data_IF_335459288668
#
_entry.id   IF_335459288668
#
_cell.length_a   1.000
_cell.length_b   1.000
_cell.length_c   1.000
_cell.angle_alpha   90.00
_cell.angle_beta   90.00
_cell.angle_gamma   90.00
#
_symmetry.space_group_name_H-M   'P 1'
#
loop_
_entity.id
_entity.type
_entity.pdbx_description
1 polymer ?
#
# COMPACT_ATOMS: atom_id res chain seq x y z
N UNK A 1 -16.91 4.40 -10.88
CA UNK A 1 -15.77 3.63 -11.34
C UNK A 1 -14.85 3.32 -12.11
N UNK A 2 -15.72 3.91 -13.25
CA UNK A 2 -14.62 4.79 -14.74
C UNK A 2 -14.00 5.22 -14.79
N UNK A 3 -14.33 6.60 -13.68
CA UNK A 3 -13.03 7.72 -13.61
C UNK A 3 -11.67 7.14 -12.89
N UNK A 4 -11.87 5.45 -12.28
CA UNK A 4 -10.87 5.30 -12.05
C UNK A 4 -9.37 4.79 -12.75
N UNK A 5 -10.10 4.52 -14.20
CA UNK A 5 -9.07 4.09 -15.20
C UNK A 5 -8.75 5.32 -16.10
N UNK A 6 -10.12 6.04 -16.05
CA UNK A 6 -9.47 7.26 -17.65
C UNK A 6 -8.87 8.75 -16.82
N UNK A 7 -9.61 8.46 -15.53
CA UNK A 7 -9.30 10.15 -14.65
C UNK A 7 -7.73 10.13 -14.25
N UNK A 8 -7.03 11.20 -13.87
CA UNK A 8 -5.95 11.51 -12.91
C UNK A 8 -5.19 10.85 -14.53
N UNK A 9 -4.97 11.50 -15.54
CA UNK A 9 -4.59 11.08 -16.49
C UNK A 9 -3.87 9.75 -16.73
N UNK A 10 -5.07 8.65 -16.50
CA UNK A 10 -4.74 7.28 -16.40
C UNK A 10 -3.86 6.55 -15.69
N UNK A 11 -3.24 7.53 -14.75
CA UNK A 11 -2.21 7.17 -13.80
C UNK A 11 -2.67 5.96 -13.14
N UNK A 12 -3.74 5.86 -12.20
CA UNK A 12 -3.96 5.10 -11.52
C UNK A 12 -3.97 2.98 -12.44
N UNK A 13 -4.62 3.35 -13.68
CA UNK A 13 -4.55 2.59 -14.56
C UNK A 13 -3.06 1.86 -14.84
N UNK A 14 -1.88 2.80 -15.18
CA UNK A 14 -0.57 3.08 -15.71
C UNK A 14 -0.21 2.45 -14.16
N UNK A 15 -0.19 2.91 -13.02
CA UNK A 15 0.31 1.58 -11.75
C UNK A 15 -0.39 0.70 -11.60
N UNK A 16 -1.45 0.64 -12.26
CA UNK A 16 -2.03 -1.05 -12.07
C UNK A 16 -1.57 -2.03 -12.99
N UNK A 17 -1.20 -1.45 -14.24
CA UNK A 17 -0.56 -2.26 -15.18
C UNK A 17 1.09 -2.64 -14.79
N UNK A 18 1.74 -1.61 -14.02
CA UNK A 18 2.98 -1.68 -13.74
C UNK A 18 3.19 -2.47 -12.20
N UNK A 19 2.19 -2.76 -11.19
CA UNK A 19 1.98 -3.67 -9.92
C UNK A 19 1.86 -5.05 -10.67
N UNK A 20 1.32 -5.09 -11.67
CA UNK A 20 0.28 -6.37 -11.94
C UNK A 20 0.81 -7.15 -12.77
N UNK A 21 1.70 -6.41 -14.03
CA UNK A 21 2.49 -6.98 -15.22
C UNK A 21 1.73 -7.07 -16.10
N UNK A 22 0.10 -6.88 -15.82
CA UNK A 22 -0.72 -7.01 -16.63
C UNK A 22 -1.13 -5.67 -17.95
N UNK A 23 -1.37 -5.98 -19.07
CA UNK A 23 -1.72 -5.02 -20.25
C UNK A 23 -3.37 -5.16 -20.20
N UNK A 24 -3.78 -3.89 -19.70
CA UNK A 24 -4.89 -3.58 -19.47
C UNK A 24 -5.89 -2.15 -19.89
N UNK A 25 -6.30 -2.76 -20.94
CA UNK A 25 -7.58 -1.87 -22.08
C UNK A 25 -8.57 -1.32 -21.29
N UNK A 26 -9.07 -0.08 -22.04
CA UNK A 26 -10.59 0.24 -21.40
C UNK A 26 -11.21 -0.21 -22.63
N UNK A 27 -12.22 -0.92 -22.66
CA UNK A 27 -13.38 -0.98 -23.69
C UNK A 27 -14.66 -0.43 -23.78
N UNK A 28 -14.83 -0.37 -22.47
CA UNK A 28 -16.44 0.57 -22.65
C UNK A 28 -16.48 0.89 -21.17
N UNK A 29 -17.47 2.05 -20.77
CA UNK A 29 -18.25 2.39 -19.49
C UNK A 29 -18.22 1.07 -18.59
N UNK A 30 -17.82 0.37 -17.69
CA UNK A 30 -17.53 -0.09 -16.95
C UNK A 30 -16.96 -1.52 -17.18
N UNK A 31 -16.48 -1.59 -18.31
CA UNK A 31 -15.55 -2.72 -19.12
C UNK A 31 -14.25 -2.72 -19.07
N UNK A 32 -13.42 -3.48 -18.51
CA UNK A 32 -12.31 -3.33 -18.30
C UNK A 32 -11.18 -5.34 -19.43
N UNK A 33 -10.84 -4.75 -20.38
CA UNK A 33 -9.73 -5.52 -21.14
C UNK A 33 -8.61 -6.20 -20.25
N UNK A 34 -8.62 -7.28 -19.93
CA UNK A 34 -7.86 -7.53 -19.42
C UNK A 34 -6.48 -8.87 -20.05
N UNK A 35 -5.13 -8.51 -20.19
CA UNK A 35 -4.16 -9.47 -21.10
C UNK A 35 -2.98 -9.83 -20.29
N UNK A 36 -2.53 -10.86 -20.24
CA UNK A 36 -1.15 -10.90 -20.12
C UNK A 36 -1.33 -12.63 -19.79
N UNK A 37 0.02 -12.76 -18.85
CA UNK A 37 0.16 -14.17 -18.02
C UNK A 37 -0.77 -14.55 -17.45
N UNK A 38 -1.06 -15.85 -17.26
CA UNK A 38 -2.60 -16.56 -16.33
C UNK A 38 -1.84 -15.79 -14.90
N UNK A 39 -0.99 -15.26 -14.70
CA UNK A 39 -0.80 -14.98 -13.01
C UNK A 39 -0.84 -13.09 -12.51
N UNK A 40 -0.26 -12.55 -13.91
CA UNK A 40 -1.00 -11.21 -14.07
C UNK A 40 -2.29 -11.09 -13.99
N UNK A 41 -3.08 -11.94 -14.97
CA UNK A 41 -4.39 -11.66 -15.22
C UNK A 41 -5.18 -11.78 -13.96
N UNK A 42 -4.76 -12.50 -12.52
CA UNK A 42 -5.42 -12.75 -11.49
C UNK A 42 -5.17 -12.06 -10.92
N UNK A 43 -3.68 -11.48 -10.86
CA UNK A 43 -3.98 -10.84 -9.78
C UNK A 43 -4.71 -9.40 -10.12
N UNK A 44 -4.06 -8.68 -11.30
CA UNK A 44 -5.26 -7.33 -12.09
C UNK A 44 -6.79 -7.50 -11.92
N UNK A 45 -7.51 -9.26 -12.13
CA UNK A 45 -8.65 -9.05 -11.54
C UNK A 45 -8.83 -9.23 -10.08
N UNK A 46 -8.05 -9.30 -9.13
CA UNK A 46 -8.25 -9.44 -7.75
C UNK A 46 -7.97 -8.40 -6.97
N UNK A 47 -7.27 -7.25 -8.22
CA UNK A 47 -7.27 -5.66 -7.67
C UNK A 47 -8.14 -4.95 -7.79
N UNK A 48 -8.65 -5.14 -9.65
CA UNK A 48 -10.05 -4.51 -9.30
C UNK A 48 -11.47 -4.75 -8.58
N UNK A 49 -11.21 -5.94 -8.39
CA UNK A 49 -12.45 -6.58 -7.87
C UNK A 49 -12.07 -6.07 -6.04
N UNK A 50 -11.14 -5.80 -5.77
CA UNK A 50 -10.88 -5.36 -4.36
C UNK A 50 -11.41 -3.92 -4.73
N UNK A 51 -10.93 -2.87 -5.37
CA UNK A 51 -11.63 -1.55 -5.48
C UNK A 51 -13.04 -1.50 -5.89
N UNK A 52 -13.61 -2.65 -6.38
CA UNK A 52 -15.30 -2.88 -6.38
C UNK A 52 -15.47 -3.02 -5.14
N UNK A 53 -15.47 -3.69 -4.30
CA UNK A 53 -16.13 -4.28 -2.93
C UNK A 53 -15.46 -2.87 -2.24
N UNK A 54 -14.44 -2.00 -1.66
CA UNK A 54 -14.15 -0.92 -1.41
C UNK A 54 -15.45 0.29 -2.03
N UNK A 55 -15.65 0.34 -2.95
CA UNK A 55 -16.29 0.85 -3.59
C UNK A 55 -18.22 1.09 -3.27
N UNK A 56 -18.34 -0.39 -3.16
CA UNK A 56 -19.72 -0.88 -2.37
C UNK A 56 -19.97 -1.01 -1.28
N UNK A 57 -18.51 -1.15 -0.45
CA UNK A 57 -18.93 -1.47 0.45
C UNK A 57 -19.42 0.31 1.55
N UNK A 58 -18.57 1.00 1.22
CA UNK A 58 -18.38 2.72 1.37
C UNK A 58 -18.36 3.09 2.26
N UNK A 59 -16.97 1.52 2.92
CA UNK A 59 -16.88 1.90 4.28
C UNK A 59 -15.78 2.81 4.73
N UNK A 60 -15.96 3.94 5.32
CA UNK A 60 -15.50 5.35 5.81
C UNK A 60 -14.50 4.53 6.52
N UNK A 61 -12.79 4.52 6.12
CA UNK A 61 -11.94 4.38 7.69
C UNK A 61 -13.11 4.99 9.05
N UNK A 62 -12.77 4.00 10.37
CA UNK A 62 -13.25 5.06 11.54
C UNK A 62 -12.39 6.18 11.46
N UNK A 63 -13.45 7.34 12.00
CA UNK A 63 -12.82 8.86 11.77
C UNK A 63 -11.62 9.05 12.55
N UNK A 64 -10.89 8.98 11.78
CA UNK A 64 -9.17 9.05 12.39
C UNK A 64 -8.26 9.87 11.59
N UNK A 65 -7.28 10.48 12.19
CA UNK A 65 -6.69 11.71 11.81
C UNK A 65 -6.13 11.20 10.51
N UNK A 66 -5.92 9.73 10.50
CA UNK A 66 -5.23 9.04 8.89
C UNK A 66 -6.14 9.21 8.41
N UNK A 67 -7.72 9.41 8.34
CA UNK A 67 -8.74 9.47 7.18
C UNK A 67 -8.52 11.00 6.76
N UNK A 68 -8.54 12.01 7.44
CA UNK A 68 -8.17 13.56 6.76
C UNK A 68 -7.11 13.58 5.73
N UNK A 69 -5.72 12.89 6.14
CA UNK A 69 -4.55 13.02 5.60
C UNK A 69 -5.03 11.76 4.17
N UNK A 70 -5.68 11.26 4.07
CA UNK A 70 -5.96 10.07 3.13
C UNK A 70 -6.86 10.90 2.16
N UNK A 71 -8.02 11.69 2.66
CA UNK A 71 -8.71 12.85 2.00
C UNK A 71 -7.86 14.06 1.20
N UNK A 72 -6.83 14.40 2.24
CA UNK A 72 -5.77 15.35 2.24
C UNK A 72 -5.28 15.78 0.53
N UNK A 73 -4.10 14.28 0.80
CA UNK A 73 -3.54 13.72 -0.28
C UNK A 73 -3.62 13.41 -1.44
N UNK A 74 -5.00 12.52 -1.30
CA UNK A 74 -5.84 12.43 -2.51
C UNK A 74 -6.61 13.33 -3.30
N UNK A 75 -6.94 14.75 -2.48
CA UNK A 75 -7.27 15.62 -3.32
C UNK A 75 -6.08 16.18 -3.85
N UNK A 76 -4.81 16.69 -3.34
CA UNK A 76 -3.73 17.42 -3.80
C UNK A 76 -3.22 16.56 -5.18
N UNK A 77 -3.19 15.10 -5.21
CA UNK A 77 -2.89 14.28 -6.33
C UNK A 77 -4.12 14.73 -7.47
N UNK A 78 -5.22 14.13 -7.46
CA UNK A 78 -6.10 14.45 -8.32
C UNK A 78 -6.23 15.95 -8.74
N UNK A 79 -5.64 16.98 -8.25
CA UNK A 79 -5.69 18.41 -8.17
C UNK A 79 -4.56 18.65 -9.08
N UNK A 80 -3.52 18.22 -8.76
CA UNK A 80 -2.15 17.95 -9.55
C UNK A 80 -2.18 17.27 -11.38
N UNK A 81 -2.98 16.12 -11.40
CA UNK A 81 -3.74 15.79 -12.75
C UNK A 81 -5.10 15.82 -12.74
N UNK A 82 -5.76 17.45 -13.02
CA UNK A 82 -6.81 17.89 -12.92
C UNK A 82 -7.47 17.37 -14.37
N UNK A 83 -8.69 16.89 -14.37
CA UNK A 83 -8.91 16.74 -15.26
C UNK A 83 -10.67 16.79 -15.37
N UNK A 84 -11.57 16.31 -16.64
CA UNK A 84 -12.91 15.86 -16.55
C UNK A 84 -13.49 15.26 -15.33
N UNK A 85 -12.76 14.15 -14.90
CA UNK A 85 -13.09 13.44 -13.64
C UNK A 85 -12.68 13.57 -12.57
N UNK A 86 -12.20 14.61 -12.35
CA UNK A 86 -11.21 15.37 -11.03
C UNK A 86 -12.80 15.47 -10.17
N UNK A 87 -13.94 15.57 -10.34
CA UNK A 87 -15.02 15.15 -9.27
C UNK A 87 -15.49 14.15 -8.30
N UNK A 88 -16.08 13.63 -10.11
CA UNK A 88 -16.26 11.92 -9.39
C UNK A 88 -14.93 10.91 -9.05
N UNK A 89 -14.01 11.17 -8.63
CA UNK A 89 -12.93 10.98 -8.08
C UNK A 89 -12.64 11.55 -6.61
N UNK A 90 -12.95 12.87 -6.37
CA UNK A 90 -13.06 13.28 -5.05
C UNK A 90 -14.22 12.73 -4.38
N UNK A 91 -15.37 12.41 -4.89
CA UNK A 91 -16.81 11.82 -3.92
C UNK A 91 -16.43 10.26 -4.01
N UNK A 92 -15.43 9.62 -4.40
CA UNK A 92 -14.66 7.93 -4.00
C UNK A 92 -14.71 7.60 -2.52
N UNK A 93 -15.51 6.78 -1.76
CA UNK A 93 -15.02 6.24 -0.70
C UNK A 93 -13.20 6.53 -0.53
N UNK A 94 -13.26 7.34 1.22
CA UNK A 94 -12.05 7.27 1.82
C UNK A 94 -11.09 5.97 1.50
N UNK A 95 -11.75 4.88 1.99
CA UNK A 95 -10.54 3.62 1.99
C UNK A 95 -10.40 3.57 0.38
N UNK A 96 -11.40 3.69 -0.94
CA UNK A 96 -10.72 3.22 -2.17
C UNK A 96 -9.55 4.15 -2.48
N UNK A 97 -10.02 5.39 -2.21
CA UNK A 97 -9.02 6.65 -2.31
C UNK A 97 -7.22 6.64 -1.87
N UNK A 98 -7.14 5.90 0.06
CA UNK A 98 -6.57 4.90 0.17
C UNK A 98 -5.69 4.08 -0.55
N UNK A 99 -5.93 3.20 -1.33
CA UNK A 99 -5.97 1.81 -2.05
C UNK A 99 -5.46 2.49 -3.52
N UNK A 100 -6.01 3.58 -3.53
CA UNK A 100 -5.29 4.03 -5.20
C UNK A 100 -4.27 4.90 -4.31
N UNK A 101 -3.81 6.08 -3.64
CA UNK A 101 -2.50 6.76 -3.48
C UNK A 101 -1.46 4.77 -3.17
N UNK A 102 -1.55 3.90 -2.43
CA UNK A 102 -1.09 3.08 -2.27
C UNK A 102 -0.73 3.01 -3.67
N UNK A 103 -1.28 2.80 -4.43
CA UNK A 103 -0.84 1.76 -5.74
C UNK A 103 -0.23 2.97 -6.42
N UNK A 104 -0.78 4.22 -6.29
CA UNK A 104 0.55 4.95 -7.00
C UNK A 104 1.97 5.23 -6.73
N UNK A 105 2.22 5.57 -5.49
CA UNK A 105 3.11 5.40 -4.52
C UNK A 105 4.04 4.15 -4.50
N UNK A 106 3.91 3.28 -5.31
CA UNK A 106 4.21 1.67 -5.50
C UNK A 106 5.66 1.67 -4.84
N UNK A 107 5.52 1.06 -3.05
CA UNK A 107 6.52 0.58 -2.41
C UNK A 107 7.59 1.71 -2.09
N UNK A 108 7.52 2.79 -2.14
CA UNK A 108 8.28 3.73 -1.53
C UNK A 108 8.16 4.03 -0.12
N UNK A 109 6.79 3.63 0.37
CA UNK A 109 6.73 3.93 1.51
C UNK A 109 6.87 2.21 2.45
N UNK A 110 7.70 1.23 2.51
CA UNK A 110 7.87 0.49 3.04
C UNK A 110 8.56 0.84 4.50
N UNK A 111 9.17 1.84 4.83
CA UNK A 111 9.09 2.40 5.79
C UNK A 111 8.57 3.65 6.39
N UNK A 112 7.77 3.38 7.30
CA UNK A 112 6.60 4.09 8.24
C UNK A 112 5.33 3.50 8.88
N UNK A 113 5.77 2.00 9.27
CA UNK A 113 4.91 1.80 10.48
C UNK A 113 6.07 1.51 11.75
N UNK A 114 6.31 3.13 12.19
CA UNK A 114 6.43 2.83 13.41
C UNK A 114 5.59 3.13 14.73
N UNK A 115 4.52 2.03 14.82
CA UNK A 115 3.77 1.85 16.17
C UNK A 115 3.16 0.29 15.73
N UNK A 116 4.19 -0.66 16.30
CA UNK A 116 3.98 -2.12 16.75
C UNK A 116 4.96 -2.38 18.19
N UNK A 117 4.57 -2.06 19.34
CA UNK A 117 5.14 -2.29 20.44
C UNK A 117 6.44 -3.39 20.70
N UNK A 118 7.34 -2.21 21.22
CA UNK A 118 8.88 -3.49 21.60
C UNK A 118 8.37 -3.92 22.99
N UNK A 119 7.49 -4.97 23.30
CA UNK A 119 7.56 -5.35 24.59
C UNK A 119 8.95 -5.89 24.84
N UNK A 120 9.51 -4.86 26.33
CA UNK A 120 10.77 -5.24 26.75
C UNK A 120 10.39 -6.70 27.27
N UNK A 121 11.40 -7.68 26.85
CA UNK A 121 11.28 -8.70 27.72
C UNK A 121 12.49 -8.56 28.48
N UNK A 122 12.74 -8.07 29.76
CA UNK A 122 13.42 -8.03 30.75
C UNK A 122 13.26 -9.34 31.53
N UNK A 123 14.13 -10.57 31.20
CA UNK A 123 14.26 -11.39 31.34
C UNK A 123 15.13 -11.36 32.71
N UNK A 124 15.07 -11.15 33.96
CA UNK A 124 16.31 -10.81 34.94
C UNK A 124 15.85 -12.63 35.70
N UNK A 125 16.80 -13.54 35.51
CA UNK A 125 17.32 -14.31 36.25
C UNK A 125 18.54 -14.30 36.43
N UNK A 126 18.32 -13.83 38.29
CA UNK A 126 19.67 -13.62 38.97
C UNK A 126 20.21 -15.41 39.66
N UNK A 127 21.80 -15.00 39.20
CA UNK A 127 22.03 -16.39 40.45
C UNK A 127 23.63 -16.12 40.39
N UNK A 128 24.13 -15.06 41.05
CA UNK A 128 25.71 -15.29 42.34
C UNK A 128 26.31 -16.60 41.20
N UNK A 129 28.11 -16.32 41.08
CA UNK A 129 29.01 -16.20 42.36
C UNK A 129 30.54 -16.19 41.33
N UNK A 130 30.79 -15.16 42.11
CA UNK A 130 32.45 -15.51 42.92
C UNK A 130 33.12 -15.10 41.83
N UNK A 131 34.37 -13.91 41.59
CA UNK A 131 36.01 -13.93 41.60
C UNK A 131 36.27 -15.22 40.86
N UNK A 132 37.38 -14.64 39.68
CA UNK A 132 38.75 -14.68 40.54
C UNK A 132 39.94 -14.50 38.93
N UNK A 133 40.65 -13.76 39.53
CA UNK A 133 41.95 -13.33 38.66
C UNK A 133 42.56 -14.84 37.90
N UNK A 134 43.19 -14.80 37.07
CA UNK A 134 44.23 -15.02 36.20
C UNK A 134 44.46 -15.64 34.83
N UNK A 135 45.74 -15.08 33.94
CA UNK A 135 46.33 -15.91 33.06
C UNK A 135 46.15 -16.76 32.44
N UNK A 136 46.13 -17.03 30.91
CA UNK A 136 46.19 -18.10 30.52
C UNK A 136 46.89 -17.44 28.75
N UNK A 137 47.77 -17.31 28.35
CA UNK A 137 48.21 -18.19 27.32
C UNK A 137 47.59 -19.11 26.43
N UNK A 138 47.22 -18.81 25.09
CA UNK A 138 47.55 -19.91 24.13
C UNK A 138 47.02 -19.70 22.86
N UNK A 139 47.83 -19.47 21.89
CA UNK A 139 47.41 -19.55 20.43
C UNK A 139 48.66 -20.65 19.46
N UNK A 140 47.88 -21.18 19.05
CA UNK A 140 48.55 -22.35 17.88
C UNK A 140 47.73 -23.04 17.24
N UNK A 141 48.43 -22.76 16.19
CA UNK A 141 48.15 -23.73 14.75
C UNK A 141 47.94 -22.72 13.78
N UNK A 142 48.71 -22.54 12.40
CA UNK A 142 49.42 -23.86 11.81
C UNK A 142 50.65 -23.48 11.26
#
# INVERSE_FOLDING_TARGET
>A
MHCIFVGAESLFLKSLIQDTCADLCILDIGLLGIRGSAEAVVMARSHIQQFVKLFENKENLPSSQKESEVKREFKQFVEAHADNYTMDLLILPTSLKKELLTLTQGEENLFETGDDDVIEMRDSQQTEFTQNAATGLNISRD
#
